data_IF_937426464771
#
_entry.id   IF_937426464771
#
_cell.length_a   1.000
_cell.length_b   1.000
_cell.length_c   1.000
_cell.angle_alpha   90.00
_cell.angle_beta   90.00
_cell.angle_gamma   90.00
#
_symmetry.space_group_name_H-M   'P 1'
#
loop_
_entity.id
_entity.type
_entity.pdbx_description
1 polymer ?
#
# COMPACT_ATOMS: atom_id res chain seq x y z
N UNK A 1 8.96 21.67 0.71
CA UNK A 1 7.65 20.99 0.96
C UNK A 1 7.64 19.65 0.91
N UNK A 2 7.11 18.66 1.34
CA UNK A 2 6.81 17.49 1.27
C UNK A 2 5.26 16.74 1.76
N UNK A 3 4.83 15.70 1.69
CA UNK A 3 3.17 15.15 1.30
C UNK A 3 3.08 14.65 3.12
N UNK A 4 2.47 15.34 3.64
CA UNK A 4 1.95 15.09 4.88
C UNK A 4 0.61 13.88 4.81
N UNK A 5 -0.34 14.34 4.15
CA UNK A 5 -1.27 13.32 3.97
C UNK A 5 -2.12 12.78 2.57
N UNK A 6 -2.23 11.44 2.66
CA UNK A 6 -2.94 11.14 1.77
C UNK A 6 -4.25 10.91 1.86
N UNK A 7 -5.54 11.07 1.43
CA UNK A 7 -6.58 10.58 1.71
C UNK A 7 -7.38 9.47 0.89
N UNK A 8 -8.02 8.04 1.11
CA UNK A 8 -8.03 7.22 0.35
C UNK A 8 -9.62 6.92 0.69
N UNK A 9 -10.52 6.36 -0.64
CA UNK A 9 -12.02 6.43 -0.18
C UNK A 9 -12.19 5.22 0.85
N UNK A 10 -13.16 4.86 1.72
CA UNK A 10 -13.91 3.89 2.62
C UNK A 10 -14.98 3.84 3.02
N UNK A 11 -16.06 3.20 2.92
CA UNK A 11 -17.43 2.82 2.41
C UNK A 11 -17.83 2.82 4.25
N UNK A 12 -16.61 1.81 4.59
CA UNK A 12 -16.80 0.80 5.99
C UNK A 12 -15.57 1.04 6.43
N UNK A 13 -15.52 2.07 7.33
CA UNK A 13 -14.06 2.15 8.41
C UNK A 13 -13.70 1.30 9.42
N UNK A 14 -14.72 0.51 9.92
CA UNK A 14 -14.51 -0.57 10.51
C UNK A 14 -13.92 -1.75 10.31
N UNK A 15 -14.44 -2.09 8.74
CA UNK A 15 -13.80 -3.18 7.81
C UNK A 15 -12.19 -2.57 7.44
N UNK A 16 -12.26 -1.46 7.19
CA UNK A 16 -11.05 -0.44 6.36
C UNK A 16 -9.83 -0.73 7.52
N UNK A 17 -10.44 -0.25 8.95
CA UNK A 17 -9.70 -0.70 9.94
C UNK A 17 -8.75 -1.94 10.30
N UNK A 18 -9.52 -2.55 10.58
CA UNK A 18 -9.09 -4.30 10.12
C UNK A 18 -8.65 -4.58 9.25
N UNK A 19 -8.82 -4.55 8.01
CA UNK A 19 -7.81 -4.53 6.81
C UNK A 19 -6.25 -4.37 6.89
N UNK A 20 -6.72 -2.33 7.14
CA UNK A 20 -5.28 -1.79 6.51
C UNK A 20 -4.06 -1.79 8.02
N UNK A 21 -5.61 -2.42 9.23
CA UNK A 21 -4.42 -2.61 10.21
C UNK A 21 -3.17 -4.06 9.90
N UNK A 22 -3.73 -5.11 9.15
CA UNK A 22 -3.17 -6.12 9.24
C UNK A 22 -2.17 -5.34 7.59
N UNK A 23 -2.66 -4.96 6.67
CA UNK A 23 -1.79 -4.77 5.65
C UNK A 23 -0.82 -3.86 6.40
N UNK A 24 -0.71 -2.88 7.14
CA UNK A 24 0.22 -2.06 7.27
C UNK A 24 1.32 -2.84 8.58
N UNK A 25 0.40 -3.72 9.01
CA UNK A 25 0.86 -4.15 10.29
C UNK A 25 1.42 -3.37 11.07
N UNK A 26 0.29 -1.95 11.57
CA UNK A 26 0.15 -1.20 12.57
C UNK A 26 -1.14 -1.34 12.93
N UNK A 27 -1.40 -0.49 14.35
CA UNK A 27 -2.93 -0.06 14.79
C UNK A 27 -2.50 1.64 14.20
N UNK A 28 -4.43 2.01 14.24
CA UNK A 28 -4.49 3.16 13.39
C UNK A 28 -4.13 4.25 14.62
N UNK A 29 -4.08 5.61 14.06
CA UNK A 29 -3.84 6.46 15.23
C UNK A 29 -4.61 7.33 15.90
N UNK A 30 -5.66 7.36 15.02
CA UNK A 30 -7.01 7.62 15.81
C UNK A 30 -8.07 6.82 14.57
N UNK A 31 -9.35 6.76 15.14
CA UNK A 31 -10.63 6.49 14.63
C UNK A 31 -11.59 7.51 15.35
N UNK A 32 -12.21 8.27 14.75
CA UNK A 32 -13.06 9.29 14.99
C UNK A 32 -14.62 8.96 14.04
N UNK A 33 -15.95 7.96 14.63
CA UNK A 33 -16.87 8.27 14.19
C UNK A 33 -17.97 8.28 14.65
N UNK A 34 -18.74 10.00 15.06
CA UNK A 34 -18.66 10.50 14.14
C UNK A 34 -17.59 11.54 14.28
N UNK A 35 -16.69 11.82 13.34
CA UNK A 35 -17.58 12.06 11.71
C UNK A 35 -17.20 11.16 10.56
N UNK A 36 -15.89 10.35 11.04
CA UNK A 36 -15.68 9.39 9.90
C UNK A 36 -14.68 9.51 9.66
N UNK A 37 -13.16 9.11 10.07
CA UNK A 37 -12.07 9.22 9.86
C UNK A 37 -11.29 8.28 10.48
N UNK A 38 -10.48 7.63 9.49
CA UNK A 38 -9.34 6.69 10.00
C UNK A 38 -8.02 7.08 10.18
N UNK A 39 -7.34 7.25 10.75
CA UNK A 39 -5.81 7.81 10.54
C UNK A 39 -5.08 6.73 10.95
N UNK A 40 -4.04 6.64 9.99
CA UNK A 40 -2.54 5.11 10.00
C UNK A 40 -1.73 6.35 9.77
N UNK A 41 -0.43 6.16 10.31
CA UNK A 41 0.83 5.99 9.26
C UNK A 41 1.56 5.60 8.71
N UNK A 42 2.03 5.88 7.64
CA UNK A 42 2.23 4.92 6.43
C UNK A 42 4.07 5.98 6.34
N UNK A 43 4.88 5.65 6.88
CA UNK A 43 6.21 6.23 7.09
C UNK A 43 5.92 7.25 7.19
N UNK A 44 6.77 8.25 6.67
CA UNK A 44 6.46 9.88 6.90
C UNK A 44 4.84 10.51 6.52
N UNK A 45 3.83 10.17 5.93
CA UNK A 45 3.08 9.89 5.43
C UNK A 45 1.86 9.50 5.89
N UNK A 46 0.85 10.61 6.76
CA UNK A 46 -0.35 10.25 7.24
C UNK A 46 -1.35 9.31 6.23
N UNK A 47 -2.08 8.47 6.81
CA UNK A 47 -2.79 8.36 5.25
C UNK A 47 -4.55 8.17 6.67
N UNK A 48 -5.18 9.01 5.33
CA UNK A 48 -6.64 9.01 6.03
C UNK A 48 -7.73 8.24 5.30
N UNK A 49 -8.16 7.54 5.82
CA UNK A 49 -9.20 6.65 5.09
C UNK A 49 -10.80 7.37 5.38
N UNK A 50 -11.27 7.86 4.78
CA UNK A 50 -13.03 8.59 4.75
C UNK A 50 -14.04 8.09 3.55
N UNK A 51 -14.96 8.34 3.66
CA UNK A 51 -16.27 7.72 3.08
C UNK A 51 -16.01 8.77 1.68
N UNK A 52 -15.97 10.00 1.54
CA UNK A 52 -15.73 11.24 0.92
C UNK A 52 -15.11 11.22 -0.36
N UNK A 53 -13.50 10.80 0.11
CA UNK A 53 -12.28 10.86 -0.68
C UNK A 53 -12.65 10.08 -1.91
N UNK A 54 -11.86 10.52 -2.57
CA UNK A 54 -11.43 9.59 -3.64
C UNK A 54 -10.52 8.33 -3.78
N UNK A 55 -10.98 7.39 -4.77
CA UNK A 55 -9.75 6.12 -4.71
C UNK A 55 -8.71 6.48 -5.35
N UNK A 56 -7.69 6.61 -4.29
CA UNK A 56 -6.43 7.11 -5.04
C UNK A 56 -5.47 5.61 -4.79
N UNK A 57 -4.64 5.87 -6.50
CA UNK A 57 -3.62 4.66 -6.42
C UNK A 57 -2.20 4.93 -5.22
N UNK A 58 -2.29 4.27 -4.10
CA UNK A 58 -1.49 4.52 -3.42
C UNK A 58 -0.19 3.07 -3.43
N UNK A 59 0.92 3.62 -3.46
CA UNK A 59 2.08 2.56 -3.99
C UNK A 59 2.64 2.02 -2.20
N UNK A 60 2.92 0.74 -1.94
CA UNK A 60 3.78 0.45 -0.64
C UNK A 60 4.78 -0.29 -0.65
N UNK A 61 5.89 0.66 -0.59
CA UNK A 61 7.04 -0.01 -0.24
C UNK A 61 6.84 -1.58 0.88
N UNK A 62 7.60 -2.35 0.24
CA UNK A 62 7.36 -3.71 0.96
C UNK A 62 9.26 -4.57 0.54
N UNK A 63 9.07 -5.18 1.12
CA UNK A 63 10.73 -5.98 1.56
C UNK A 63 11.10 -6.93 0.06
N UNK A 64 10.00 -7.98 -0.26
CA UNK A 64 9.65 -8.89 -1.05
C UNK A 64 7.99 -8.64 -1.36
N UNK A 65 8.02 -8.04 -2.72
CA UNK A 65 6.72 -8.53 -2.75
C UNK A 65 6.26 -9.83 -3.00
N UNK A 66 7.14 -10.66 -3.49
CA UNK A 66 6.88 -12.20 -3.81
C UNK A 66 6.27 -12.70 -2.44
N UNK A 67 6.58 -12.22 -1.72
CA UNK A 67 6.41 -12.99 -0.49
C UNK A 67 5.07 -12.22 0.27
N UNK A 68 5.18 -11.32 0.41
CA UNK A 68 3.62 -10.31 1.09
C UNK A 68 2.42 -10.98 -0.32
N UNK A 69 2.89 -10.47 -1.68
CA UNK A 69 1.76 -11.00 -2.10
C UNK A 69 0.96 -12.48 -1.49
N UNK A 70 2.03 -13.51 -1.68
CA UNK A 70 1.57 -14.85 -0.82
C UNK A 70 0.92 -14.90 0.58
N UNK A 71 1.64 -14.20 1.20
CA UNK A 71 0.92 -13.51 2.79
C UNK A 71 -0.60 -13.30 2.69
N UNK A 72 -0.77 -12.52 1.64
CA UNK A 72 -2.22 -11.71 1.09
C UNK A 72 -2.95 -12.20 0.72
N UNK A 73 -2.06 -13.34 -0.23
CA UNK A 73 -3.01 -14.51 -1.04
C UNK A 73 -4.00 -15.15 0.11
N UNK A 74 -3.25 -15.85 0.97
CA UNK A 74 -3.22 -16.79 2.23
C UNK A 74 -4.23 -16.16 2.38
N UNK A 75 -4.18 -14.76 3.44
CA UNK A 75 -5.58 -14.52 4.02
C UNK A 75 -6.70 -13.83 3.62
N UNK A 76 -7.20 -14.59 1.62
CA UNK A 76 -7.84 -13.78 0.79
C UNK A 76 -8.19 -12.84 0.43
N UNK A 77 -7.43 -11.78 0.07
CA UNK A 77 -6.86 -10.71 -0.33
C UNK A 77 -7.05 -10.86 -2.36
N UNK A 78 -7.78 -10.15 -2.56
CA UNK A 78 -7.77 -10.38 -4.28
C UNK A 78 -6.13 -9.66 -4.87
N UNK A 79 -5.78 -10.71 -5.57
CA UNK A 79 -4.29 -10.45 -6.37
C UNK A 79 -4.82 -9.86 -7.98
N UNK A 80 -4.63 -8.55 -8.01
CA UNK A 80 -5.48 -8.09 -9.67
C UNK A 80 -3.87 -8.09 -10.43
N UNK A 81 -2.72 -8.29 -10.02
CA UNK A 81 -1.53 -8.47 -11.10
C UNK A 81 -0.57 -9.53 -9.85
N UNK A 82 -0.30 -10.28 -10.73
CA UNK A 82 0.99 -10.78 -10.01
C UNK A 82 2.14 -10.27 -10.03
N UNK A 83 3.49 -10.33 -8.65
CA UNK A 83 4.67 -9.62 -8.66
C UNK A 83 5.34 -10.23 -10.36
N UNK A 84 5.86 -9.11 -10.98
CA UNK A 84 6.68 -9.01 -11.58
C UNK A 84 7.75 -7.90 -11.98
N UNK A 85 8.75 -7.73 -12.35
CA UNK A 85 9.98 -6.71 -12.38
C UNK A 85 9.23 -5.84 -13.60
N UNK A 86 9.07 -4.61 -13.24
CA UNK A 86 8.61 -3.56 -14.02
C UNK A 86 10.02 -2.75 -14.33
N UNK A 87 10.84 -2.61 -14.02
CA UNK A 87 12.00 -1.50 -14.10
C UNK A 87 13.38 -1.62 -13.48
N UNK A 88 14.40 -1.80 -14.08
CA UNK A 88 15.65 -2.28 -13.92
C UNK A 88 16.50 -0.71 -13.49
N UNK A 89 16.55 -0.33 -12.18
CA UNK A 89 17.71 0.73 -12.72
C UNK A 89 19.01 0.73 -12.47
N UNK A 90 19.33 1.44 -13.61
CA UNK A 90 20.71 1.85 -14.18
C UNK A 90 21.55 2.67 -13.46
N UNK A 91 20.52 3.45 -12.44
CA UNK A 91 20.70 4.64 -11.34
C UNK A 91 20.16 5.13 -10.51
N UNK A 92 20.20 5.91 -9.99
CA UNK A 92 19.57 6.44 -8.92
C UNK A 92 18.56 7.77 -9.20
N UNK A 93 18.29 7.53 -10.21
CA UNK A 93 17.04 9.02 -10.55
C UNK A 93 15.66 8.12 -9.90
N UNK A 94 14.39 7.07 -9.69
CA UNK A 94 13.95 6.79 -9.98
C UNK A 94 13.96 5.43 -8.48
N UNK A 95 15.17 4.92 -8.01
CA UNK A 95 15.31 4.11 -7.12
C UNK A 95 16.65 3.33 -7.25
N UNK A 96 17.31 2.48 -6.05
CA UNK A 96 18.89 2.36 -6.32
C UNK A 96 19.37 1.39 -7.15
N UNK A 97 20.38 2.43 -7.33
CA UNK A 97 20.88 1.33 -8.96
C UNK A 97 21.21 0.25 -8.53
N UNK A 98 21.31 -0.59 -9.90
CA UNK A 98 21.62 -1.80 -9.57
C UNK A 98 20.23 -2.91 -8.84
N UNK A 99 19.58 -2.56 -8.94
CA UNK A 99 18.06 -2.86 -8.21
C UNK A 99 17.12 -3.80 -9.84
N UNK A 100 16.61 -4.36 -9.47
CA UNK A 100 14.84 -4.72 -10.34
C UNK A 100 14.15 -4.04 -9.47
N UNK A 101 13.20 -2.99 -10.22
CA UNK A 101 11.24 -2.87 -9.30
C UNK A 101 10.98 -4.00 -9.48
N UNK A 102 10.29 -4.20 -8.30
CA UNK A 102 9.13 -5.49 -8.51
C UNK A 102 7.49 -4.46 -8.01
N UNK A 103 6.77 -5.00 -8.93
CA UNK A 103 5.25 -4.56 -8.62
C UNK A 103 4.57 -5.63 -8.29
N UNK A 104 3.49 -5.39 -7.59
CA UNK A 104 2.05 -6.37 -7.99
C UNK A 104 0.75 -5.48 -7.42
N UNK A 105 -0.35 -5.42 -7.60
CA UNK A 105 -1.06 -5.10 -7.50
C UNK A 105 -2.66 -5.77 -6.72
N UNK A 106 -2.83 -5.35 -5.98
CA UNK A 106 -4.11 -5.94 -4.97
C UNK A 106 -5.06 -5.23 -4.84
N UNK A 107 -6.60 -5.90 -4.43
CA UNK A 107 -7.49 -4.81 -4.15
C UNK A 107 -8.11 -5.18 -2.69
N UNK A 108 -8.28 -4.15 -1.72
CA UNK A 108 -8.25 -3.74 -0.79
C UNK A 108 -9.58 -3.91 0.02
N UNK A 109 -10.05 -3.20 1.37
CA UNK A 109 -11.56 -3.94 1.20
C UNK A 109 -12.83 -3.17 0.87
N UNK A 110 -12.13 -2.04 0.45
CA UNK A 110 -12.71 -0.94 0.15
C UNK A 110 -13.06 -0.45 -1.57
N UNK A 111 -12.34 -1.60 -2.05
CA UNK A 111 -12.43 -1.68 -3.25
C UNK A 111 -11.42 -1.12 -4.62
N UNK A 112 -10.38 -0.60 -3.73
CA UNK A 112 -9.74 0.81 -3.78
C UNK A 112 -7.94 -0.51 -4.45
N UNK A 113 -7.30 0.16 -5.68
CA UNK A 113 -6.45 -0.58 -6.01
C UNK A 113 -5.09 -0.15 -5.22
N UNK A 114 -4.59 -1.19 -4.73
CA UNK A 114 -3.16 -0.76 -3.92
C UNK A 114 -1.94 -1.51 -4.66
N UNK A 115 -1.04 -0.89 -4.85
CA UNK A 115 0.37 -1.19 -5.63
C UNK A 115 1.06 -1.68 -4.54
N UNK A 116 1.84 -2.92 -4.66
CA UNK A 116 3.67 -3.01 -3.38
C UNK A 116 4.34 -3.11 -4.91
N UNK A 117 5.36 -2.67 -3.77
CA UNK A 117 6.56 -2.09 -4.69
C UNK A 117 8.00 -2.81 -3.64
N UNK A 118 8.56 -3.65 -4.71
CA UNK A 118 10.08 -3.67 -3.78
C UNK A 118 11.15 -3.71 -4.75
N UNK A 119 12.58 -3.73 -4.13
CA UNK A 119 13.52 -3.79 -4.82
C UNK A 119 14.16 -4.89 -4.60
N UNK A 120 14.80 -5.60 -5.46
CA UNK A 120 15.42 -6.71 -5.30
C UNK A 120 16.92 -6.53 -6.36
N UNK A 121 18.46 -6.75 -5.58
CA UNK A 121 19.70 -6.82 -6.34
C UNK A 121 19.34 -7.33 -8.17
N UNK A 122 19.64 -6.80 -8.73
CA UNK A 122 20.12 -7.15 -10.27
C UNK A 122 20.43 -8.70 -10.40
N UNK A 123 20.51 -9.50 -10.85
CA UNK A 123 21.35 -10.36 -11.00
C UNK A 123 22.33 -10.03 -12.40
N UNK A 124 23.24 -10.50 -12.12
CA UNK A 124 24.31 -10.47 -13.43
C UNK A 124 24.11 -11.59 -14.61
#
# INVERSE_FOLDING_TARGET
MEVFQIAQHADDLERARDFYSRLLKAQPRGFFDPPGLLFFQAGPVRLLLEQPAASALIYLKVDDVRATVEELRADGVEIVSEPHVIFRHTDEALGPAGTDEWMAFITDSEGNTVGLVSHTPTDA
#
